data_IF_108229780089
#
_entry.id   IF_108229780089
#
_cell.length_a   1.000
_cell.length_b   1.000
_cell.length_c   1.000
_cell.angle_alpha   90.00
_cell.angle_beta   90.00
_cell.angle_gamma   90.00
#
_symmetry.space_group_name_H-M   'P 1'
#
loop_
_entity.id
_entity.type
_entity.pdbx_description
1 polymer ?
#
# COMPACT_ATOMS: atom_id res chain seq x y z
N UNK A 1 5.70 6.29 -5.12
CA UNK A 1 4.69 6.84 -5.36
C UNK A 1 5.07 7.59 -3.78
N UNK A 2 3.86 8.57 -3.47
CA UNK A 2 4.04 9.35 -2.39
C UNK A 2 3.91 8.63 -1.28
N UNK A 3 4.28 8.07 -0.15
CA UNK A 3 3.94 7.19 0.74
C UNK A 3 2.19 6.93 1.19
N UNK A 4 1.60 6.00 0.92
CA UNK A 4 0.32 5.87 0.79
C UNK A 4 0.13 5.10 2.57
N UNK A 5 -0.84 5.80 3.47
CA UNK A 5 -0.76 5.44 4.39
C UNK A 5 -2.60 5.33 4.70
N UNK A 6 -2.88 3.86 4.66
CA UNK A 6 -4.53 3.98 4.84
C UNK A 6 -5.63 4.63 5.97
N UNK A 7 -4.56 4.49 6.91
CA UNK A 7 -4.97 4.74 8.40
C UNK A 7 -5.15 6.27 7.94
N UNK A 8 -4.96 6.86 7.54
CA UNK A 8 -5.11 8.32 7.19
C UNK A 8 -5.90 8.98 5.93
N UNK A 9 -6.43 7.70 5.62
CA UNK A 9 -7.42 8.27 4.04
C UNK A 9 -8.02 8.91 4.39
N UNK A 10 -8.43 9.90 3.61
CA UNK A 10 -9.53 10.98 3.76
C UNK A 10 -9.86 11.30 2.39
N UNK A 11 -11.81 11.79 2.08
CA UNK A 11 -11.88 11.66 1.16
C UNK A 11 -12.95 12.98 1.20
N UNK A 12 -12.74 13.99 0.17
CA UNK A 12 -13.83 15.24 0.63
C UNK A 12 -14.96 14.43 -0.42
N UNK A 13 -16.24 14.63 0.36
CA UNK A 13 -17.78 14.00 -0.19
C UNK A 13 -18.93 14.94 -0.21
N UNK A 14 -18.68 15.32 -1.56
CA UNK A 14 -19.84 16.36 -1.78
C UNK A 14 -20.68 15.65 -2.98
N UNK A 15 -21.98 16.20 -3.60
CA UNK A 15 -22.73 15.90 -4.85
C UNK A 15 -22.64 16.12 -6.10
N UNK A 16 -22.90 15.03 -7.35
CA UNK A 16 -23.12 15.83 -8.15
C UNK A 16 -24.49 16.57 -8.73
N UNK A 17 -25.53 16.81 -7.60
CA UNK A 17 -26.48 17.83 -8.00
C UNK A 17 -26.10 19.09 -7.09
N UNK A 18 -25.14 19.44 -5.69
CA UNK A 18 -24.70 20.31 -5.56
C UNK A 18 -24.00 21.34 -6.50
N UNK A 19 -23.11 20.15 -6.68
CA UNK A 19 -21.78 20.36 -7.30
C UNK A 19 -22.37 21.01 -9.18
N UNK A 20 -23.38 20.65 -9.62
CA UNK A 20 -24.07 21.28 -11.05
C UNK A 20 -25.12 22.04 -10.67
N UNK A 21 -25.65 22.64 -9.78
CA UNK A 21 -25.96 24.36 -8.88
C UNK A 21 -24.88 25.07 -7.96
N UNK A 22 -23.97 24.82 -9.08
CA UNK A 22 -22.71 25.93 -8.23
C UNK A 22 -22.26 25.81 -7.05
N UNK A 23 -22.82 24.69 -6.26
CA UNK A 23 -22.46 24.63 -4.88
C UNK A 23 -21.16 23.48 -4.86
N UNK A 24 -20.29 23.95 -4.10
CA UNK A 24 -18.95 23.12 -4.16
C UNK A 24 -18.79 22.41 -2.69
N UNK A 25 -20.35 22.63 -2.18
CA UNK A 25 -20.44 22.55 -0.41
C UNK A 25 -20.32 20.71 -0.43
N UNK A 26 -19.46 19.99 0.16
CA UNK A 26 -19.27 18.94 0.72
C UNK A 26 -18.47 18.63 1.91
N UNK A 27 -17.85 17.92 2.42
CA UNK A 27 -16.92 17.40 3.55
C UNK A 27 -16.25 16.63 3.66
N UNK A 28 -15.06 16.83 4.08
CA UNK A 28 -13.82 15.72 4.05
C UNK A 28 -14.59 14.64 5.46
N UNK A 29 -14.30 13.46 5.50
CA UNK A 29 -14.38 12.48 6.10
C UNK A 29 -13.39 11.45 6.17
N UNK A 30 -12.79 11.79 7.27
CA UNK A 30 -11.47 10.77 7.75
C UNK A 30 -12.34 9.24 7.41
N UNK A 31 -11.78 8.15 6.89
CA UNK A 31 -11.80 6.75 6.83
C UNK A 31 -11.49 5.82 8.30
N UNK A 32 -10.83 6.71 8.73
CA UNK A 32 -10.56 5.80 10.18
C UNK A 32 -11.46 6.18 11.23
N UNK A 33 -12.25 6.77 10.81
CA UNK A 33 -13.49 7.18 11.74
C UNK A 33 -14.66 5.88 11.66
N UNK A 34 -14.73 4.92 10.43
CA UNK A 34 -15.24 4.49 10.14
C UNK A 34 -14.86 2.66 9.90
N UNK A 35 -15.75 1.70 11.13
CA UNK A 35 -14.77 0.43 10.73
C UNK A 35 -15.47 -0.53 9.34
N UNK A 36 -16.30 0.15 8.55
CA UNK A 36 -16.78 -0.52 7.30
C UNK A 36 -17.31 0.82 6.33
N UNK A 37 -17.39 -0.32 5.11
CA UNK A 37 -17.78 0.64 3.82
C UNK A 37 -19.68 1.20 4.21
N UNK A 38 -20.37 0.26 5.17
CA UNK A 38 -21.80 0.73 5.31
C UNK A 38 -21.67 1.86 6.19
N UNK A 39 -20.61 1.98 7.20
CA UNK A 39 -21.25 3.15 8.11
C UNK A 39 -20.50 4.26 7.19
N UNK A 40 -19.59 4.51 6.68
CA UNK A 40 -19.08 5.62 5.56
C UNK A 40 -20.20 5.80 5.04
N UNK A 41 -21.07 4.99 4.23
CA UNK A 41 -21.77 5.15 3.43
C UNK A 41 -23.43 5.72 4.43
N UNK A 42 -23.41 5.42 5.43
CA UNK A 42 -24.75 5.98 6.44
C UNK A 42 -23.79 7.86 7.00
N UNK A 43 -22.51 7.69 6.94
CA UNK A 43 -22.44 9.51 7.25
C UNK A 43 -22.04 10.05 5.91
N UNK A 44 -22.38 9.83 4.94
CA UNK A 44 -22.37 10.20 3.21
C UNK A 44 -24.16 10.86 3.26
N UNK A 45 -24.89 9.80 3.65
CA UNK A 45 -26.24 10.05 3.88
C UNK A 45 -26.56 10.61 4.60
N UNK A 46 -26.37 10.96 6.26
CA UNK A 46 -26.77 11.83 7.49
C UNK A 46 -25.69 13.18 6.73
N UNK A 47 -24.87 13.17 5.84
CA UNK A 47 -24.53 14.80 5.66
C UNK A 47 -24.86 15.68 4.55
N UNK A 48 -25.64 14.49 3.87
CA UNK A 48 -26.52 15.56 2.14
C UNK A 48 -27.86 14.40 2.25
N UNK A 49 -28.01 14.66 3.74
CA UNK A 49 -30.04 14.50 4.48
C UNK A 49 -30.95 15.08 3.61
N UNK A 50 -30.23 16.27 3.12
CA UNK A 50 -31.55 17.60 2.82
C UNK A 50 -31.77 17.04 1.33
N UNK A 51 -30.99 16.40 0.55
CA UNK A 51 -31.59 15.68 -1.13
C UNK A 51 -32.05 14.20 -0.97
N UNK A 52 -33.26 13.82 -1.22
CA UNK A 52 -33.92 12.39 -1.52
C UNK A 52 -33.05 11.58 -1.96
N UNK A 53 -32.58 11.85 -2.93
CA UNK A 53 -31.14 10.31 -3.58
C UNK A 53 -29.66 11.14 -3.57
N UNK A 54 -28.79 11.20 -2.99
CA UNK A 54 -27.69 11.92 -3.24
C UNK A 54 -26.86 10.85 -3.98
N UNK A 55 -26.65 11.55 -5.41
CA UNK A 55 -25.55 11.25 -6.07
C UNK A 55 -24.23 11.65 -5.37
N UNK A 56 -23.26 10.58 -5.13
CA UNK A 56 -22.21 11.06 -4.27
C UNK A 56 -21.09 11.34 -5.23
N UNK A 57 -20.18 12.58 -4.92
CA UNK A 57 -19.08 12.73 -5.76
C UNK A 57 -17.93 13.14 -4.85
N UNK A 58 -16.54 11.77 -4.63
CA UNK A 58 -15.13 12.15 -4.09
C UNK A 58 -14.80 13.28 -4.88
N UNK A 59 -14.60 14.60 -4.42
CA UNK A 59 -14.38 15.49 -5.18
C UNK A 59 -12.52 15.46 -5.02
N UNK A 60 -12.25 15.12 -3.98
CA UNK A 60 -10.62 15.41 -3.31
C UNK A 60 -9.98 14.06 -2.55
N UNK A 61 -9.00 13.30 -2.57
CA UNK A 61 -8.62 11.92 -2.33
C UNK A 61 -7.39 12.39 -1.59
N UNK A 62 -7.35 11.84 -0.64
CA UNK A 62 -5.86 11.99 -0.23
C UNK A 62 -5.78 10.02 1.06
N UNK A 63 -4.16 9.98 0.76
CA UNK A 63 -3.84 8.93 1.20
C UNK A 63 -4.53 7.21 0.55
N UNK A 64 -5.47 7.36 -0.44
CA UNK A 64 -5.87 6.19 -0.99
C UNK A 64 -5.84 5.96 -2.51
N UNK A 65 -4.93 4.61 -2.69
CA UNK A 65 -4.24 4.09 -3.87
C UNK A 65 -5.77 4.12 -5.30
N UNK A 66 -5.80 4.82 -6.41
CA UNK A 66 -6.23 4.90 -7.61
C UNK A 66 -7.17 3.84 -8.08
N UNK A 67 -6.59 2.95 -7.63
CA UNK A 67 -7.38 1.45 -8.05
C UNK A 67 -8.52 0.95 -6.57
N UNK A 68 -8.15 1.73 -5.61
CA UNK A 68 -9.31 1.59 -4.49
C UNK A 68 -10.70 2.45 -4.83
N UNK A 69 -10.37 3.39 -5.43
CA UNK A 69 -11.34 4.59 -5.41
C UNK A 69 -11.26 5.58 -6.51
N UNK A 70 -12.44 6.23 -6.82
CA UNK A 70 -12.98 6.91 -8.00
C UNK A 70 -13.39 8.10 -7.32
N UNK A 71 -13.74 9.08 -8.75
CA UNK A 71 -15.06 10.29 -8.24
C UNK A 71 -16.75 9.73 -7.71
N UNK A 72 -16.19 8.18 -8.09
CA UNK A 72 -17.95 7.95 -7.93
C UNK A 72 -18.16 6.66 -7.28
N UNK A 73 -17.34 5.53 -6.79
CA UNK A 73 -17.23 4.73 -6.34
C UNK A 73 -15.81 4.55 -5.61
N UNK A 74 -15.89 3.82 -3.84
CA UNK A 74 -14.95 3.39 -2.97
C UNK A 74 -15.15 1.97 -3.74
N UNK A 75 -13.73 1.45 -3.27
CA UNK A 75 -13.99 -0.19 -3.32
C UNK A 75 -14.74 -0.91 -2.23
N UNK A 76 -15.10 -2.02 -3.11
CA UNK A 76 -15.68 -2.43 -1.16
C UNK A 76 -14.39 -3.45 -0.82
N UNK A 77 -13.49 -3.80 -1.15
CA UNK A 77 -11.93 -4.05 -0.62
C UNK A 77 -11.17 -3.21 0.26
N UNK A 78 -11.98 -1.96 0.20
CA UNK A 78 -10.80 -0.61 0.77
C UNK A 78 -10.61 -1.09 2.70
N UNK A 79 -11.63 -1.38 3.08
CA UNK A 79 -11.85 -1.60 4.45
C UNK A 79 -11.32 -3.03 4.98
N UNK A 80 -11.30 -4.02 4.38
CA UNK A 80 -10.62 -4.43 4.46
C UNK A 80 -8.89 -4.77 4.13
N UNK A 81 -8.67 -3.90 3.31
CA UNK A 81 -7.27 -3.82 2.85
C UNK A 81 -7.06 -3.17 3.93
N UNK A 82 -7.22 -1.92 4.57
CA UNK A 82 -6.84 -1.32 5.59
C UNK A 82 -6.61 -2.08 6.51
N UNK A 83 -7.12 -2.72 7.08
CA UNK A 83 -7.14 -3.56 8.55
C UNK A 83 -6.37 -4.70 8.25
N UNK A 84 -5.80 -5.61 6.87
CA UNK A 84 -4.59 -6.50 6.92
C UNK A 84 -3.69 -5.38 6.85
N UNK A 85 -3.63 -4.58 6.04
CA UNK A 85 -2.03 -3.89 6.40
C UNK A 85 -1.53 -2.85 7.73
N UNK A 86 -2.67 -2.55 8.68
CA UNK A 86 -2.98 -1.74 9.67
C UNK A 86 -1.57 -2.81 10.58
N UNK A 87 -1.66 -4.26 10.63
CA UNK A 87 -0.98 -4.93 11.35
C UNK A 87 0.84 -5.10 10.82
N UNK A 88 1.01 -4.19 9.64
CA UNK A 88 2.51 -3.83 9.29
C UNK A 88 2.81 -2.72 10.14
N UNK A 89 4.25 -2.43 9.95
CA UNK A 89 4.42 -1.18 10.33
C UNK A 89 4.43 -0.68 9.19
N UNK A 90 4.83 0.96 9.64
CA UNK A 90 4.64 1.93 8.34
C UNK A 90 5.62 1.81 7.61
N UNK A 91 6.84 0.99 7.35
CA UNK A 91 7.49 0.84 6.39
C UNK A 91 7.25 -0.48 6.08
N UNK A 92 7.06 -1.23 6.20
CA UNK A 92 6.07 -2.50 5.75
C UNK A 92 5.18 -2.21 4.74
N UNK A 93 4.32 -1.30 5.30
CA UNK A 93 3.11 -0.46 4.41
C UNK A 93 3.44 0.01 3.69
N UNK A 94 4.75 1.10 3.07
CA UNK A 94 5.51 1.43 1.89
C UNK A 94 5.92 -0.21 1.23
N UNK A 95 6.49 -0.89 1.69
CA UNK A 95 7.55 -2.24 1.00
C UNK A 95 6.05 -2.90 0.39
N UNK A 96 4.83 -2.98 0.92
CA UNK A 96 3.78 -3.48 0.63
C UNK A 96 3.21 -3.16 -0.90
N UNK A 97 2.97 -1.78 -0.73
CA UNK A 97 2.58 -1.14 -2.13
C UNK A 97 3.48 -1.37 -3.60
N UNK A 98 4.91 -1.29 -2.94
CA UNK A 98 6.19 -1.58 -3.82
C UNK A 98 5.71 -3.09 -4.43
N UNK A 99 5.62 -3.84 -3.93
CA UNK A 99 5.33 -5.01 -3.94
C UNK A 99 4.06 -5.39 -4.87
N UNK A 100 2.97 -4.78 -4.61
CA UNK A 100 2.26 -5.04 -5.47
C UNK A 100 1.78 -3.95 -6.76
N UNK A 101 2.99 -2.68 -7.17
CA UNK A 101 3.38 -2.37 -8.06
C UNK A 101 4.28 -3.67 -9.11
N UNK A 102 5.31 -4.24 -8.69
CA UNK A 102 5.85 -4.99 -9.32
C UNK A 102 5.13 -6.05 -9.86
N UNK A 103 3.90 -6.67 -9.06
CA UNK A 103 3.33 -7.82 -8.94
C UNK A 103 2.52 -7.57 -9.88
N UNK A 104 1.81 -6.33 -10.08
CA UNK A 104 0.64 -5.67 -10.70
C UNK A 104 -0.71 -6.58 -10.32
N UNK A 105 -0.33 -6.68 -8.87
CA UNK A 105 -1.30 -7.20 -7.76
C UNK A 105 -2.59 -5.99 -8.24
N UNK A 106 -3.93 -6.92 -8.42
CA UNK A 106 -5.16 -6.06 -8.18
C UNK A 106 -6.16 -5.88 -6.92
N UNK A 107 -4.91 -5.15 -6.32
CA UNK A 107 -5.78 -4.56 -4.98
C UNK A 107 -6.90 -4.42 -4.75
N UNK A 108 -8.02 -4.20 -5.99
CA UNK A 108 -9.14 -3.82 -6.01
C UNK A 108 -10.38 -5.18 -5.83
N UNK A 109 -9.53 -6.27 -6.17
CA UNK A 109 -10.46 -7.26 -6.57
C UNK A 109 -9.61 -8.62 -5.62
N UNK A 110 -8.34 -8.64 -5.74
CA UNK A 110 -8.08 -9.67 -4.88
C UNK A 110 -8.26 -10.16 -3.28
N UNK A 111 -8.39 -10.54 -2.53
CA UNK A 111 -8.22 -10.93 -1.15
C UNK A 111 -6.99 -10.46 -0.59
N UNK A 112 -7.23 -9.24 1.14
CA UNK A 112 -6.62 -8.64 1.34
C UNK A 112 -5.50 -9.43 2.58
N UNK A 113 -6.02 -10.25 2.90
CA UNK A 113 -5.31 -11.58 3.51
C UNK A 113 -4.11 -12.09 3.04
N UNK A 114 -4.74 -12.70 1.73
CA UNK A 114 -3.82 -13.77 0.61
C UNK A 114 -2.82 -12.66 0.10
N UNK A 115 -3.26 -11.48 -0.15
CA UNK A 115 -1.74 -10.25 -0.53
C UNK A 115 -0.97 -9.98 0.64
N UNK A 116 -1.31 -9.93 1.34
CA UNK A 116 -0.12 -9.47 2.76
C UNK A 116 0.50 -10.40 3.31
N UNK A 117 -0.16 -12.15 3.38
CA UNK A 117 0.45 -13.29 3.03
C UNK A 117 1.91 -13.42 2.41
N UNK A 118 1.06 -13.04 0.79
CA UNK A 118 2.16 -13.42 -0.18
C UNK A 118 3.37 -12.24 -0.14
N UNK A 119 3.19 -10.76 0.48
CA UNK A 119 3.91 -10.00 0.64
C UNK A 119 5.07 -10.19 1.95
N UNK A 120 4.52 -10.98 2.75
CA UNK A 120 5.48 -11.22 4.20
C UNK A 120 6.50 -12.40 4.07
N UNK A 121 5.52 -13.41 2.97
CA UNK A 121 6.57 -14.11 2.17
C UNK A 121 7.47 -13.92 1.39
N UNK A 122 7.35 -12.85 0.72
CA UNK A 122 8.65 -12.14 -0.24
C UNK A 122 9.65 -11.46 0.61
N UNK A 123 9.13 -10.24 1.20
CA UNK A 123 9.91 -9.39 1.82
C UNK A 123 10.55 -9.71 2.81
N UNK A 124 11.85 -9.40 2.52
CA UNK A 124 13.36 -9.67 3.28
C UNK A 124 13.76 -8.71 4.39
N UNK A 125 13.44 -7.25 3.99
CA UNK A 125 13.37 -5.94 4.88
C UNK A 125 14.39 -4.78 3.94
N UNK A 126 14.11 -3.28 4.72
CA UNK A 126 15.10 -2.47 4.21
C UNK A 126 16.39 -2.99 3.86
N UNK A 127 17.11 -2.59 2.94
CA UNK A 127 18.62 -2.30 3.15
C UNK A 127 18.76 -0.99 2.45
N UNK A 128 20.37 -0.28 2.42
CA UNK A 128 20.86 0.62 1.96
C UNK A 128 20.61 0.37 0.16
N UNK A 129 21.92 -0.54 -0.58
CA UNK A 129 21.97 -1.24 -1.52
C UNK A 129 21.91 -2.07 -1.57
N UNK A 130 21.91 -3.21 -2.70
CA UNK A 130 22.22 -4.61 -3.12
C UNK A 130 23.02 -5.65 -2.64
N UNK A 131 24.17 -4.23 -1.72
CA UNK A 131 25.93 -5.15 -1.37
C UNK A 131 25.24 -5.17 0.36
N UNK A 132 24.68 -4.07 0.47
CA UNK A 132 24.74 -4.06 2.31
C UNK A 132 23.33 -5.51 1.83
N UNK A 133 22.78 -5.73 1.68
CA UNK A 133 21.69 -7.03 1.72
C UNK A 133 22.69 -8.31 1.60
N UNK A 134 23.62 -8.67 0.28
CA UNK A 134 24.82 -9.45 0.11
C UNK A 134 25.38 -9.73 1.28
N UNK A 135 25.96 -8.71 2.00
CA UNK A 135 26.88 -8.79 3.16
C UNK A 135 25.69 -9.89 4.42
N UNK A 136 24.60 -9.28 4.66
CA UNK A 136 23.71 -9.83 5.13
C UNK A 136 23.75 -11.26 4.92
N UNK A 137 23.48 -11.51 3.41
CA UNK A 137 23.19 -12.86 3.38
C UNK A 137 24.70 -14.19 3.42
N UNK A 138 25.83 -13.51 3.46
CA UNK A 138 27.23 -14.15 3.53
C UNK A 138 27.35 -14.34 4.99
N UNK A 139 27.13 -13.09 6.00
CA UNK A 139 27.16 -13.26 7.25
C UNK A 139 26.37 -14.18 8.06
N UNK A 140 25.13 -14.87 7.69
CA UNK A 140 23.71 -15.68 8.00
C UNK A 140 23.98 -16.77 7.80
N UNK A 141 24.60 -17.10 5.89
CA UNK A 141 24.07 -18.13 5.31
C UNK A 141 25.44 -19.10 4.96
N UNK A 142 26.53 -18.15 5.24
CA UNK A 142 27.90 -18.64 4.71
C UNK A 142 29.25 -19.12 6.01
N UNK A 143 29.43 -20.14 6.04
CA UNK A 143 30.55 -20.04 7.05
C UNK A 143 31.73 -19.52 6.64
N UNK A 144 32.42 -18.35 5.77
CA UNK A 144 33.57 -17.50 6.01
C UNK A 144 34.42 -17.65 6.82
N UNK A 145 35.66 -18.06 6.44
CA UNK A 145 36.51 -17.37 7.57
C UNK A 145 36.49 -16.12 7.37
N UNK A 146 36.86 -15.27 8.66
CA UNK A 146 36.68 -13.67 8.83
C UNK A 146 37.77 -13.29 7.68
N UNK A 147 39.08 -13.80 7.41
CA UNK A 147 40.04 -13.57 5.96
C UNK A 147 39.33 -13.22 4.79
N UNK A 148 38.69 -14.76 4.73
CA UNK A 148 37.80 -14.16 3.31
C UNK A 148 36.98 -13.26 3.28
N UNK A 149 36.11 -13.37 3.98
CA UNK A 149 35.00 -12.06 4.31
C UNK A 149 35.55 -10.76 3.99
N UNK A 150 36.98 -10.14 4.43
CA UNK A 150 37.43 -8.95 4.41
C UNK A 150 37.66 -8.96 2.64
N UNK A 151 37.99 -10.01 2.04
CA UNK A 151 38.38 -9.88 0.64
C UNK A 151 37.12 -10.29 -0.65
N UNK A 152 36.12 -10.84 0.22
CA UNK A 152 35.32 -11.05 -0.44
C UNK A 152 34.43 -10.33 -1.47
N UNK A 153 34.10 -10.43 -2.43
CA UNK A 153 33.45 -9.70 -3.58
C UNK A 153 32.35 -9.55 -3.52
N UNK A 154 31.27 -8.89 -2.69
CA UNK A 154 30.07 -8.71 -2.12
C UNK A 154 29.30 -7.90 -3.12
N UNK A 155 29.74 -6.80 -4.04
CA UNK A 155 29.24 -6.16 -5.03
C UNK A 155 29.13 -7.39 -6.69
N UNK A 156 30.01 -7.83 -6.53
CA UNK A 156 29.86 -9.19 -7.71
C UNK A 156 28.96 -10.26 -7.20
N UNK A 157 28.58 -10.69 -6.33
CA UNK A 157 27.98 -12.26 -5.72
C UNK A 157 26.21 -10.99 -5.15
N UNK A 158 26.26 -9.84 -5.30
CA UNK A 158 25.06 -9.36 -5.01
C UNK A 158 24.54 -8.93 -6.45
N UNK A 159 25.23 -8.63 -7.30
CA UNK A 159 24.61 -9.10 -8.36
C UNK A 159 23.95 -10.40 -9.20
N UNK A 160 24.70 -10.99 -9.00
CA UNK A 160 24.48 -12.44 -8.81
C UNK A 160 23.36 -13.09 -8.30
N UNK A 161 22.96 -12.49 -7.26
CA UNK A 161 21.65 -12.52 -6.20
C UNK A 161 20.08 -11.82 -7.04
N UNK A 162 20.38 -10.81 -7.36
CA UNK A 162 19.46 -9.71 -7.86
C UNK A 162 19.18 -9.93 -9.13
N UNK A 163 20.03 -10.66 -9.46
CA UNK A 163 19.68 -11.30 -11.17
C UNK A 163 19.09 -12.50 -11.38
N UNK A 164 18.82 -13.14 -10.16
CA UNK A 164 17.65 -14.48 -10.31
C UNK A 164 16.75 -14.92 -8.92
N UNK A 165 17.35 -14.74 -7.64
CA UNK A 165 16.95 -15.08 -6.70
C UNK A 165 16.37 -13.79 -5.58
N UNK A 166 16.43 -12.52 -5.93
CA UNK A 166 16.18 -11.28 -5.34
C UNK A 166 15.57 -10.05 -6.20
N UNK A 167 14.93 -9.34 -6.30
CA UNK A 167 15.21 -7.83 -6.68
C UNK A 167 15.17 -6.99 -5.66
N UNK A 168 15.37 -5.62 -5.74
CA UNK A 168 15.60 -4.40 -4.70
C UNK A 168 14.60 -3.59 -5.50
N UNK A 169 13.94 -2.87 -4.90
CA UNK A 169 13.32 -1.34 -5.45
C UNK A 169 12.85 -0.32 -3.77
N UNK A 170 12.90 0.59 -4.20
CA UNK A 170 12.86 1.69 -2.91
C UNK A 170 13.36 1.53 -1.93
N UNK A 171 14.71 0.34 -1.93
CA UNK A 171 15.28 0.35 -0.21
C UNK A 171 15.04 -0.87 0.14
N UNK A 172 13.89 -1.93 -0.53
CA UNK A 172 13.29 -2.97 -0.02
C UNK A 172 13.32 -4.13 -0.87
N UNK A 173 13.80 -5.37 -0.01
CA UNK A 173 14.41 -6.33 -0.67
C UNK A 173 13.22 -7.49 -0.53
N UNK A 174 13.00 -8.34 -2.01
CA UNK A 174 12.24 -9.29 -2.28
C UNK A 174 12.55 -10.15 -2.58
N UNK A 175 12.16 -11.58 -2.13
CA UNK A 175 12.25 -12.81 -3.15
C UNK A 175 11.76 -12.61 -3.97
N UNK A 176 12.27 -13.51 -5.64
CA UNK A 176 11.81 -13.76 -6.68
C UNK A 176 10.64 -14.86 -6.45
N UNK A 177 9.74 -14.98 -6.39
CA UNK A 177 8.19 -16.18 -6.31
C UNK A 177 8.99 -16.90 -7.86
#
# INVERSE_FOLDING_TARGET
>A
MDAVTLSEARVYVGTYNKYNNGSLFGKWLDLSDYSDKDEFMEACRELHKDEQDPEYMFQDIENIPEALISESWLSEKFFELRDAIEKLSETEQEAFFVWCDHHNSDISEEDADDLVSSFEDEYQGEYKDEEDYAYEIVEECYDLPEFAKTYFDYSAFARDLFMTEYWMDNGFVFRCA
#
